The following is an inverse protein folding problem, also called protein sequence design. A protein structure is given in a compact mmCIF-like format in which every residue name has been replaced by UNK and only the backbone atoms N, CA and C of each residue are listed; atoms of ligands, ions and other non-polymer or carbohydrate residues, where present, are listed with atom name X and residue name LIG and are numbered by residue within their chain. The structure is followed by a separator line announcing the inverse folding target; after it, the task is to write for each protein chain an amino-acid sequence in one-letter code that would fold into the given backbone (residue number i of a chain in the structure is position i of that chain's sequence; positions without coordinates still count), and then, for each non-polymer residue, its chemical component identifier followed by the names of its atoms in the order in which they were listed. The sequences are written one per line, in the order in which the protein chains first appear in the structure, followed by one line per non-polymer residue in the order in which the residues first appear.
data_IF_385717657067
#
_entry.id   IF_385717657067
#
_cell.length_a   1.000
_cell.length_b   1.000
_cell.length_c   1.000
_cell.angle_alpha   90.00
_cell.angle_beta   90.00
_cell.angle_gamma   90.00
#
_symmetry.space_group_name_H-M   'P 1'
#
loop_
_entity.id
_entity.type
_entity.pdbx_description
1 polymer ?
#
# COMPACT_ATOMS: atom_id res chain seq x y z
N UNK A 1 40.14 2.24 -59.71
CA UNK A 1 40.81 3.35 -59.04
C UNK A 1 40.17 2.20 -57.98
N UNK A 2 41.04 1.16 -56.68
CA UNK A 2 41.61 1.31 -55.55
C UNK A 2 42.30 2.33 -54.59
N UNK A 3 42.13 2.26 -53.54
CA UNK A 3 41.24 1.78 -52.22
C UNK A 3 41.42 3.28 -51.75
N UNK A 4 40.82 3.43 -50.65
CA UNK A 4 40.84 4.71 -49.61
C UNK A 4 40.46 4.48 -48.04
N UNK A 5 40.80 3.80 -47.44
CA UNK A 5 40.62 3.06 -46.30
C UNK A 5 40.90 3.55 -44.93
N UNK A 6 40.13 3.93 -44.03
CA UNK A 6 40.06 4.52 -42.88
C UNK A 6 39.40 4.04 -41.43
N UNK A 7 40.10 2.85 -40.99
CA UNK A 7 40.14 2.18 -39.67
C UNK A 7 40.43 3.39 -38.80
N UNK A 8 38.94 3.92 -37.81
CA UNK A 8 39.89 4.09 -36.74
C UNK A 8 39.37 3.35 -35.61
N UNK A 9 40.27 2.31 -35.20
CA UNK A 9 40.39 1.44 -33.93
C UNK A 9 40.18 2.05 -32.72
N UNK A 10 39.89 2.25 -32.01
CA UNK A 10 40.35 2.74 -30.07
C UNK A 10 40.11 1.51 -29.57
N UNK A 11 41.04 1.00 -29.73
CA UNK A 11 41.35 -0.12 -28.66
C UNK A 11 41.80 0.50 -26.78
N UNK A 12 40.74 0.23 -26.31
CA UNK A 12 40.83 0.49 -25.01
C UNK A 12 40.38 -0.88 -23.86
N UNK A 13 41.77 -1.37 -23.94
CA UNK A 13 41.81 -2.63 -23.32
C UNK A 13 42.47 -2.44 -21.95
N UNK A 14 42.07 -3.24 -20.84
CA UNK A 14 42.38 -2.93 -19.56
C UNK A 14 43.14 -2.14 -18.50
N UNK A 15 42.61 -2.57 -17.28
CA UNK A 15 43.50 -2.76 -15.77
C UNK A 15 42.31 -2.68 -15.09
N UNK A 16 41.56 -3.73 -14.12
CA UNK A 16 41.95 -4.65 -13.93
C UNK A 16 42.79 -4.37 -11.95
N UNK A 17 41.75 -4.29 -11.28
CA UNK A 17 41.72 -4.73 -9.67
C UNK A 17 40.51 -5.28 -9.21
N UNK A 18 40.88 -6.49 -9.60
CA UNK A 18 39.72 -7.19 -8.71
C UNK A 18 40.21 -7.28 -7.62
N UNK A 19 39.84 -7.10 -6.34
CA UNK A 19 40.16 -7.09 -4.48
C UNK A 19 39.24 -8.99 -4.44
N UNK A 20 39.73 -9.65 -4.57
CA UNK A 20 39.20 -11.09 -4.01
C UNK A 20 39.68 -10.52 -2.32
N UNK A 21 38.89 -10.85 -1.63
CA UNK A 21 38.85 -10.97 -0.01
C UNK A 21 38.40 -12.05 0.42
N UNK A 22 38.85 -13.33 -0.09
CA UNK A 22 38.90 -14.56 0.82
C UNK A 22 39.63 -14.74 1.80
N UNK A 23 38.33 -14.69 3.15
CA UNK A 23 37.78 -15.35 4.21
C UNK A 23 39.13 -16.11 4.92
N UNK A 24 38.91 -16.04 6.18
CA UNK A 24 39.35 -16.95 7.29
C UNK A 24 38.74 -15.69 8.52
N UNK A 25 37.49 -16.49 9.71
CA UNK A 25 37.32 -17.87 10.04
C UNK A 25 36.85 -17.94 11.05
N UNK A 26 35.95 -18.90 11.62
CA UNK A 26 35.36 -19.23 13.15
C UNK A 26 34.15 -19.95 12.80
N UNK A 27 34.13 -21.08 12.91
CA UNK A 27 33.31 -21.83 13.56
C UNK A 27 32.87 -21.13 14.95
N UNK A 28 31.81 -21.46 15.03
CA UNK A 28 31.07 -21.92 16.41
C UNK A 28 29.40 -22.11 16.49
N UNK A 29 29.22 -23.98 16.49
CA UNK A 29 28.63 -24.50 16.22
C UNK A 29 28.06 -24.07 17.92
N UNK A 30 27.15 -23.76 18.49
CA UNK A 30 26.24 -24.11 19.88
C UNK A 30 24.86 -23.56 19.34
N UNK A 31 24.64 -25.02 19.09
CA UNK A 31 24.31 -25.94 20.38
C UNK A 31 23.01 -25.24 20.70
N UNK A 32 21.34 -26.20 20.73
CA UNK A 32 20.59 -26.26 21.24
C UNK A 32 19.51 -24.73 21.71
N UNK A 33 18.88 -24.54 21.24
CA UNK A 33 17.42 -24.82 22.07
C UNK A 33 16.19 -24.44 21.38
N UNK A 34 15.11 -26.31 21.04
CA UNK A 34 14.18 -26.49 20.60
C UNK A 34 13.25 -25.14 21.77
N UNK A 35 12.39 -24.27 20.74
CA UNK A 35 11.17 -23.85 22.02
C UNK A 35 10.16 -23.86 20.64
N UNK A 36 9.47 -24.92 20.63
CA UNK A 36 8.18 -25.10 20.48
C UNK A 36 7.48 -24.39 21.16
N UNK A 37 6.70 -22.96 20.79
CA UNK A 37 6.06 -22.82 21.61
C UNK A 37 4.54 -22.97 21.34
N UNK A 38 3.73 -24.29 21.82
CA UNK A 38 2.95 -24.39 21.57
C UNK A 38 1.81 -23.22 22.18
N UNK A 39 0.83 -23.32 20.87
CA UNK A 39 -0.28 -22.91 20.65
C UNK A 39 -1.30 -23.29 21.95
N UNK A 40 -1.68 -22.59 23.10
CA UNK A 40 -3.14 -23.17 23.83
C UNK A 40 -3.25 -21.66 24.40
N UNK A 41 -4.23 -21.12 23.89
CA UNK A 41 -5.48 -20.14 24.15
C UNK A 41 -6.35 -21.07 24.75
N UNK A 42 -6.70 -21.45 25.60
CA UNK A 42 -7.72 -21.94 26.22
C UNK A 42 -9.15 -20.84 26.27
N UNK A 43 -10.11 -21.03 25.44
CA UNK A 43 -11.20 -20.57 25.59
C UNK A 43 -12.13 -21.17 26.16
N UNK A 44 -12.71 -20.31 27.84
CA UNK A 44 -13.35 -21.06 28.69
C UNK A 44 -14.69 -20.03 28.35
N UNK A 45 -15.37 -21.38 27.51
CA UNK A 45 -17.59 -21.42 27.78
C UNK A 45 -17.12 -21.38 28.98
N UNK A 46 -17.90 -20.35 29.65
CA UNK A 46 -19.04 -19.74 30.98
C UNK A 46 -20.27 -19.95 29.95
N UNK A 47 -20.43 -21.01 30.35
CA UNK A 47 -22.68 -21.29 30.59
C UNK A 47 -22.98 -20.86 31.46
N UNK A 48 -24.39 -20.28 31.58
CA UNK A 48 -25.22 -20.20 32.51
C UNK A 48 -25.89 -19.17 33.12
N UNK A 49 -26.24 -18.47 32.81
CA UNK A 49 -27.47 -17.34 32.83
C UNK A 49 -28.43 -18.02 32.79
N UNK A 50 -29.44 -18.84 33.28
CA UNK A 50 -30.59 -18.76 33.47
C UNK A 50 -31.67 -17.94 34.71
N UNK A 51 -32.27 -16.87 34.56
CA UNK A 51 -32.97 -16.05 35.38
C UNK A 51 -34.32 -14.98 35.15
N UNK A 52 -35.35 -15.50 34.96
CA UNK A 52 -35.80 -14.67 35.68
C UNK A 52 -37.01 -14.07 34.16
N UNK A 53 -38.26 -14.72 33.95
CA UNK A 53 -39.25 -14.04 33.32
C UNK A 53 -39.57 -12.87 34.35
N UNK A 54 -39.73 -11.44 33.56
CA UNK A 54 -40.88 -10.72 33.97
C UNK A 54 -41.87 -10.48 32.79
N UNK A 55 -42.77 -9.92 33.27
CA UNK A 55 -44.57 -10.05 32.81
C UNK A 55 -44.60 -8.93 31.49
N UNK A 56 -45.48 -9.26 30.81
CA UNK A 56 -46.39 -8.10 29.65
C UNK A 56 -47.23 -7.66 30.28
N UNK A 57 -46.50 -6.18 30.46
CA UNK A 57 -48.07 -5.24 31.05
C UNK A 57 -48.27 -4.36 29.55
N UNK A 58 -48.81 -4.49 28.78
CA UNK A 58 -49.15 -3.83 27.80
C UNK A 58 -50.57 -2.17 28.21
N UNK A 59 -49.70 -1.34 28.45
CA UNK A 59 -50.50 -0.11 28.70
C UNK A 59 -51.41 0.15 27.71
N UNK A 60 -52.71 0.39 27.44
CA UNK A 60 -53.17 0.71 26.28
C UNK A 60 -53.04 2.57 26.74
N UNK A 61 -52.03 2.75 26.26
CA UNK A 61 -52.15 4.38 26.07
C UNK A 61 -53.42 5.22 24.82
N UNK A 62 -54.17 6.31 25.50
CA UNK A 62 -54.77 6.87 24.51
C UNK A 62 -54.33 7.56 23.26
N UNK A 63 -54.73 7.18 22.12
CA UNK A 63 -54.10 7.78 20.81
C UNK A 63 -54.07 9.31 20.74
N UNK A 64 -53.39 9.87 21.83
CA UNK A 64 -53.47 11.44 21.46
C UNK A 64 -52.47 11.91 20.27
N UNK A 65 -52.75 12.25 19.18
CA UNK A 65 -52.33 12.77 17.53
C UNK A 65 -51.22 13.47 17.96
N UNK A 66 -50.24 12.73 17.86
CA UNK A 66 -49.09 13.01 18.02
C UNK A 66 -48.62 14.73 17.07
N UNK A 67 -48.07 15.60 17.03
CA UNK A 67 -48.06 16.59 16.27
C UNK A 67 -47.04 16.14 15.46
N UNK A 68 -47.60 16.61 13.91
CA UNK A 68 -46.64 16.44 12.71
C UNK A 68 -45.22 16.32 13.08
N UNK A 69 -44.17 15.64 12.65
CA UNK A 69 -42.90 15.46 12.84
C UNK A 69 -42.24 16.22 12.15
N UNK A 70 -41.18 17.24 13.37
CA UNK A 70 -40.81 18.51 13.07
C UNK A 70 -39.86 18.07 11.57
N UNK A 71 -39.56 17.88 10.34
CA UNK A 71 -38.64 17.65 9.17
C UNK A 71 -37.65 17.81 9.57
N UNK A 72 -36.95 15.99 9.47
CA UNK A 72 -35.85 15.91 10.04
C UNK A 72 -35.00 16.62 8.99
N UNK A 73 -34.09 17.64 9.84
CA UNK A 73 -32.95 18.05 8.87
C UNK A 73 -31.94 17.38 7.67
N UNK A 74 -32.23 17.27 6.58
CA UNK A 74 -31.88 16.71 5.85
C UNK A 74 -30.16 17.14 5.84
N UNK A 75 -29.69 16.26 6.72
CA UNK A 75 -28.21 16.34 6.38
C UNK A 75 -28.04 16.54 4.63
N UNK A 76 -27.45 17.30 4.18
CA UNK A 76 -26.73 17.42 2.82
C UNK A 76 -26.14 16.05 3.06
N UNK A 77 -26.53 15.54 1.50
CA UNK A 77 -25.27 14.11 1.25
C UNK A 77 -24.19 14.89 1.48
N UNK A 78 -23.25 14.24 2.69
CA UNK A 78 -21.74 14.28 2.79
C UNK A 78 -21.40 14.21 1.29
N UNK A 79 -20.59 15.38 0.96
CA UNK A 79 -20.36 15.33 -0.45
C UNK A 79 -18.83 15.30 -0.40
N UNK A 80 -18.72 14.12 -1.39
CA UNK A 80 -17.54 13.05 -1.49
C UNK A 80 -15.98 14.22 -0.96
N UNK A 81 -15.35 13.90 -0.51
CA UNK A 81 -14.37 14.70 0.42
C UNK A 81 -13.27 14.87 -1.09
N UNK A 82 -13.17 13.92 -1.45
CA UNK A 82 -12.78 14.14 -3.35
C UNK A 82 -13.21 15.57 -3.79
N UNK A 83 -14.35 15.98 -3.74
CA UNK A 83 -14.70 16.85 -4.60
C UNK A 83 -14.18 18.69 -3.53
N UNK A 84 -14.49 18.39 -2.30
CA UNK A 84 -13.83 19.74 -1.83
C UNK A 84 -12.05 19.19 -1.49
N UNK A 85 -11.95 18.55 -2.02
CA UNK A 85 -10.17 18.60 -2.56
C UNK A 85 -9.86 18.87 -3.22
N UNK A 86 -10.99 18.71 -4.82
CA UNK A 86 -10.82 19.15 -6.63
C UNK A 86 -10.79 20.85 -5.61
N UNK A 87 -11.68 21.47 -5.47
CA UNK A 87 -11.93 22.74 -5.13
C UNK A 87 -10.81 24.10 -4.14
N UNK A 88 -10.18 22.55 -3.29
CA UNK A 88 -9.00 23.55 -2.75
C UNK A 88 -8.20 23.31 -3.28
N UNK A 89 -7.68 22.29 -4.57
CA UNK A 89 -6.92 22.37 -5.45
C UNK A 89 -7.02 23.82 -6.52
N UNK A 90 -8.08 24.14 -7.00
CA UNK A 90 -8.51 24.93 -7.39
C UNK A 90 -8.56 26.43 -7.15
N UNK A 91 -8.88 26.08 -6.32
CA UNK A 91 -8.83 27.85 -4.98
C UNK A 91 -7.84 27.98 -4.94
N UNK A 92 -6.82 27.32 -4.07
CA UNK A 92 -5.51 27.84 -3.65
C UNK A 92 -4.42 27.48 -4.45
N UNK A 93 -4.11 27.34 -5.50
CA UNK A 93 -3.18 26.92 -6.88
C UNK A 93 -3.05 27.83 -8.14
N UNK A 94 -3.00 29.14 -8.17
CA UNK A 94 -2.06 29.70 -8.93
C UNK A 94 -0.82 29.02 -9.18
N UNK A 95 -0.28 27.22 -8.56
CA UNK A 95 0.72 26.46 -8.23
C UNK A 95 0.81 25.89 -8.76
N UNK A 96 1.99 25.23 -9.24
CA UNK A 96 1.94 24.31 -9.98
C UNK A 96 2.00 22.51 -9.58
N UNK A 97 2.02 22.22 -8.38
CA UNK A 97 1.91 20.78 -7.98
C UNK A 97 1.27 21.14 -6.12
N UNK A 98 0.56 20.33 -5.94
CA UNK A 98 0.25 20.22 -4.54
C UNK A 98 0.04 18.37 -4.45
N UNK A 99 0.26 17.61 -3.17
CA UNK A 99 0.19 16.29 -2.71
C UNK A 99 -0.45 16.14 -1.67
N UNK A 100 -1.09 15.31 -1.38
CA UNK A 100 -1.82 15.35 0.24
C UNK A 100 -2.24 13.48 -0.03
N UNK A 101 -2.34 13.38 1.41
CA UNK A 101 -1.95 11.87 1.85
C UNK A 101 -3.96 11.65 2.78
N UNK A 102 -4.59 11.22 2.12
CA UNK A 102 -5.66 10.74 3.04
C UNK A 102 -6.02 9.53 3.18
N UNK A 103 -5.78 9.32 4.79
CA UNK A 103 -6.36 7.87 5.40
C UNK A 103 -7.78 7.95 5.43
N UNK A 104 -8.09 7.14 4.52
CA UNK A 104 -9.63 6.33 4.48
C UNK A 104 -10.05 5.42 4.94
N UNK A 105 -8.83 4.77 5.36
CA UNK A 105 -9.46 3.66 6.77
C UNK A 105 -8.22 2.74 7.37
N UNK A 106 -8.33 2.22 7.99
CA UNK A 106 -7.01 1.72 8.70
C UNK A 106 -6.26 0.84 7.34
N UNK A 107 -6.75 0.22 6.59
CA UNK A 107 -6.10 -0.35 5.28
C UNK A 107 -5.95 0.50 4.01
N UNK A 108 -6.68 1.66 3.83
CA UNK A 108 -6.94 2.30 2.92
C UNK A 108 -6.58 3.54 2.69
N UNK A 109 -5.97 3.93 2.02
CA UNK A 109 -5.12 5.31 1.23
C UNK A 109 -5.54 5.90 0.34
N UNK A 110 -5.88 7.57 0.31
CA UNK A 110 -5.80 7.82 -1.01
C UNK A 110 -4.77 9.05 -0.89
N UNK A 111 -3.68 8.81 -2.49
CA UNK A 111 -2.96 9.91 -2.54
C UNK A 111 -2.94 10.99 -3.38
N UNK A 112 -3.84 11.91 -3.04
CA UNK A 112 -4.31 12.84 -3.90
C UNK A 112 -2.79 14.14 -4.18
N UNK A 113 -2.89 14.15 -5.87
CA UNK A 113 -1.86 15.19 -6.54
C UNK A 113 -2.89 16.08 -7.29
N UNK A 114 -2.61 17.28 -7.38
CA UNK A 114 -3.02 18.21 -8.52
C UNK A 114 -1.45 18.56 -9.16
N UNK A 115 -1.52 19.01 -10.64
CA UNK A 115 -0.58 19.24 -11.46
C UNK A 115 -0.75 20.28 -12.50
N UNK A 116 -0.49 21.09 -12.96
CA UNK A 116 -0.80 22.45 -13.81
C UNK A 116 0.61 22.58 -14.88
N UNK A 117 0.41 22.26 -16.17
CA UNK A 117 -0.40 22.35 -17.55
C UNK A 117 -1.04 20.68 -16.99
N UNK A 118 -2.44 20.43 -16.75
CA UNK A 118 -2.71 19.08 -16.28
C UNK A 118 -1.38 17.79 -17.31
N UNK A 119 -1.17 16.97 -16.88
CA UNK A 119 -0.25 15.90 -17.37
C UNK A 119 -1.13 14.73 -18.04
N UNK A 120 -0.43 14.16 -19.15
CA UNK A 120 -1.38 13.22 -19.82
C UNK A 120 -2.22 12.18 -19.16
N UNK A 121 -2.06 12.11 -17.77
CA UNK A 121 -2.83 10.74 -17.38
C UNK A 121 -3.20 11.38 -15.99
N UNK A 122 -3.31 13.08 -16.06
CA UNK A 122 -4.23 13.47 -14.91
C UNK A 122 -5.76 13.72 -15.55
N UNK A 123 -7.05 14.19 -14.84
CA UNK A 123 -8.14 14.88 -15.40
C UNK A 123 -7.73 15.92 -16.15
N UNK A 124 -8.72 16.85 -16.67
CA UNK A 124 -8.62 18.07 -17.70
C UNK A 124 -8.59 19.32 -16.34
N UNK A 125 -8.85 19.19 -15.10
CA UNK A 125 -8.66 20.28 -14.15
C UNK A 125 -7.16 19.71 -13.19
N UNK A 126 -5.90 18.32 -13.73
CA UNK A 126 -4.62 18.26 -13.39
C UNK A 126 -5.10 17.65 -12.23
N UNK A 127 -6.23 16.95 -11.85
CA UNK A 127 -6.63 16.36 -10.76
C UNK A 127 -5.76 14.83 -11.41
N UNK A 128 -5.01 13.69 -9.97
CA UNK A 128 -4.54 12.58 -10.05
C UNK A 128 -5.22 12.14 -8.83
N UNK A 129 -5.52 10.75 -8.62
CA UNK A 129 -5.92 9.82 -7.31
C UNK A 129 -5.14 8.46 -7.38
N UNK A 130 -4.32 8.29 -6.59
CA UNK A 130 -3.87 7.08 -6.75
C UNK A 130 -4.87 6.59 -4.97
N UNK A 131 -5.31 5.61 -5.18
CA UNK A 131 -5.72 4.27 -3.92
C UNK A 131 -4.63 3.43 -3.41
N UNK A 132 -4.08 3.39 -1.96
CA UNK A 132 -3.56 2.26 -1.84
C UNK A 132 -4.39 1.82 -0.71
N UNK A 133 -4.78 0.03 -1.31
CA UNK A 133 -5.35 -0.85 -0.31
C UNK A 133 -4.51 -1.93 0.12
N UNK A 134 -4.13 -2.08 1.19
CA UNK A 134 -3.55 -3.05 1.96
C UNK A 134 -4.58 -4.07 2.08
N UNK A 135 -4.10 -5.61 1.52
CA UNK A 135 -4.89 -6.82 2.11
C UNK A 135 -3.75 -7.73 2.32
N UNK A 136 -4.62 -8.72 3.40
CA UNK A 136 -3.53 -10.07 3.79
C UNK A 136 -3.01 -10.63 2.52
N UNK A 137 -1.49 -10.57 3.16
CA UNK A 137 -0.50 -11.59 1.97
C UNK A 137 -0.37 -13.12 1.75
N UNK A 138 0.12 -13.87 1.20
CA UNK A 138 0.38 -15.16 1.27
C UNK A 138 0.99 -15.81 2.64
N UNK A 139 2.08 -14.92 2.90
CA UNK A 139 2.74 -15.30 4.32
C UNK A 139 2.00 -15.26 5.47
N UNK A 140 2.44 -16.17 6.30
CA UNK A 140 1.72 -16.15 7.81
C UNK A 140 2.20 -15.35 9.07
N UNK A 141 3.68 -15.43 8.59
CA UNK A 141 4.59 -15.16 9.65
C UNK A 141 5.32 -14.16 8.98
N UNK A 142 6.05 -13.19 10.17
CA UNK A 142 7.02 -11.81 9.91
C UNK A 142 8.32 -12.61 8.36
N UNK A 143 8.80 -13.92 9.12
CA UNK A 143 9.94 -14.00 8.72
C UNK A 143 9.90 -15.04 7.18
N UNK A 144 8.29 -14.60 6.58
CA UNK A 144 8.06 -14.62 5.20
C UNK A 144 8.37 -13.64 4.55
N UNK A 145 8.36 -12.36 5.06
CA UNK A 145 8.58 -11.00 4.24
C UNK A 145 7.48 -10.57 3.63
N UNK A 146 6.30 -11.28 3.95
CA UNK A 146 5.42 -11.37 2.06
C UNK A 146 3.78 -11.61 3.52
N UNK A 147 3.19 -10.56 4.48
CA UNK A 147 2.21 -10.72 5.32
C UNK A 147 1.04 -9.89 4.39
N UNK A 148 1.88 -8.83 3.74
CA UNK A 148 0.82 -8.05 3.21
C UNK A 148 1.18 -8.31 2.38
N UNK A 149 0.38 -6.89 1.62
CA UNK A 149 -0.10 -6.68 0.19
C UNK A 149 -0.77 -5.53 -0.28
N UNK A 150 -0.04 -4.82 -0.75
CA UNK A 150 -0.11 -3.28 -0.95
C UNK A 150 -0.97 -3.39 -2.63
N UNK A 151 -2.25 -3.05 -3.10
CA UNK A 151 -3.04 -2.81 -4.32
C UNK A 151 -2.94 -1.35 -4.68
N UNK A 152 -2.32 -1.24 -5.21
CA UNK A 152 -1.76 0.06 -5.84
C UNK A 152 -2.77 0.20 -7.06
N UNK A 153 -3.40 1.62 -7.54
CA UNK A 153 -4.63 1.79 -8.17
C UNK A 153 -4.42 3.18 -8.71
N UNK A 154 -4.37 3.54 -9.71
CA UNK A 154 -4.82 4.46 -10.09
C UNK A 154 -4.41 4.86 -12.28
N UNK A 155 -4.38 6.54 -12.83
CA UNK A 155 -4.52 6.76 -13.66
C UNK A 155 -3.25 6.47 -14.30
N UNK A 156 -2.37 6.00 -13.26
CA UNK A 156 -0.58 6.25 -14.29
C UNK A 156 -0.14 4.83 -14.93
N UNK A 157 0.57 5.50 -15.85
CA UNK A 157 1.38 4.45 -16.58
C UNK A 157 2.24 3.89 -15.87
N UNK A 158 3.40 4.59 -15.16
CA UNK A 158 4.09 3.70 -14.01
C UNK A 158 3.84 4.53 -12.92
N UNK A 159 4.13 3.52 -11.41
CA UNK A 159 3.94 4.31 -10.32
C UNK A 159 5.87 3.91 -9.75
N UNK A 160 5.44 5.29 -9.21
CA UNK A 160 6.64 5.99 -8.43
C UNK A 160 6.31 5.88 -6.67
N UNK A 161 6.99 4.81 -6.16
CA UNK A 161 6.78 4.37 -4.95
C UNK A 161 7.76 4.27 -3.94
N UNK A 162 7.37 5.10 -2.95
CA UNK A 162 8.46 4.91 -1.48
C UNK A 162 7.70 4.49 -0.34
N UNK A 163 8.34 3.58 0.10
CA UNK A 163 8.12 2.61 1.95
C UNK A 163 9.03 3.40 3.14
N UNK A 164 8.59 3.44 4.08
CA UNK A 164 9.51 3.49 5.24
C UNK A 164 9.08 2.15 5.56
N UNK A 165 10.32 1.83 6.91
CA UNK A 165 10.00 0.19 7.74
C UNK A 165 9.83 0.74 8.68
N UNK A 166 9.32 0.39 9.46
CA UNK A 166 9.26 0.67 11.30
C UNK A 166 9.08 -0.45 12.26
N UNK A 167 10.14 -1.11 12.76
CA UNK A 167 10.26 -2.10 14.17
C UNK A 167 10.94 -1.89 14.98
N UNK A 168 10.69 -1.87 16.37
CA UNK A 168 11.12 -1.74 17.25
C UNK A 168 11.89 -0.97 17.87
N UNK A 169 12.10 0.47 17.07
CA UNK A 169 12.43 1.40 17.14
C UNK A 169 13.39 1.75 15.85
N UNK A 170 13.47 0.80 15.22
CA UNK A 170 14.51 0.71 13.74
C UNK A 170 13.51 1.62 13.17
N UNK A 171 13.80 2.63 12.58
CA UNK A 171 12.87 3.64 11.28
C UNK A 171 13.90 3.47 10.12
N UNK A 172 13.63 3.28 9.10
CA UNK A 172 14.35 3.52 7.95
C UNK A 172 13.56 3.85 6.42
N UNK A 173 13.83 4.73 6.15
CA UNK A 173 13.19 5.37 4.82
C UNK A 173 13.90 4.18 3.34
N UNK A 174 12.92 3.29 2.88
CA UNK A 174 13.86 3.23 1.42
C UNK A 174 13.51 3.77 0.00
N UNK A 175 14.36 3.29 -0.39
CA UNK A 175 14.88 4.14 -1.80
C UNK A 175 13.35 4.06 -2.97
N UNK A 176 13.02 5.03 -3.55
CA UNK A 176 12.32 5.11 -4.58
C UNK A 176 12.09 4.24 -5.15
N UNK A 177 11.44 3.64 -6.15
CA UNK A 177 10.98 2.76 -7.13
C UNK A 177 9.88 2.93 -8.37
N UNK A 178 10.17 2.47 -9.24
CA UNK A 178 9.04 2.13 -10.52
C UNK A 178 8.30 0.81 -10.66
N UNK A 179 7.24 0.88 -11.07
CA UNK A 179 6.68 -0.46 -10.79
C UNK A 179 5.14 0.20 -12.40
N UNK A 180 5.38 -0.48 -13.39
CA UNK A 180 4.17 -0.53 -13.99
C UNK A 180 2.95 -1.12 -13.63
N UNK A 181 1.78 -1.01 -14.34
CA UNK A 181 0.38 -1.42 -13.93
C UNK A 181 1.06 -3.01 -14.59
N UNK A 182 0.05 -4.26 -13.50
CA UNK A 182 -0.28 -5.40 -13.69
C UNK A 182 1.21 -6.15 -13.35
N UNK A 183 2.03 -5.61 -12.83
CA UNK A 183 3.34 -5.91 -11.86
C UNK A 183 2.75 -6.28 -10.40
N UNK A 184 3.45 -7.45 -9.95
CA UNK A 184 3.61 -7.96 -9.01
C UNK A 184 5.19 -8.20 -8.24
N UNK A 185 5.40 -7.16 -7.00
CA UNK A 185 6.91 -7.19 -6.93
C UNK A 185 6.81 -7.24 -5.47
N UNK A 186 8.03 -7.81 -4.47
CA UNK A 186 8.50 -7.30 -3.10
C UNK A 186 9.32 -6.04 -3.59
N UNK A 187 9.13 -5.79 -1.67
CA UNK A 187 10.04 -4.52 -1.49
C UNK A 187 11.30 -4.69 -1.47
N UNK A 188 11.68 -5.97 -1.06
CA UNK A 188 12.98 -6.24 -0.98
C UNK A 188 13.64 -6.33 -2.86
N UNK A 189 13.13 -6.67 -3.49
CA UNK A 189 13.49 -6.83 -5.04
C UNK A 189 12.58 -6.09 -5.77
N UNK A 190 12.59 -4.44 -5.53
CA UNK A 190 11.33 -3.57 -5.45
C UNK A 190 11.93 -3.63 -7.23
N UNK A 191 10.60 -3.83 -8.42
CA UNK A 191 10.66 -3.70 -9.83
C UNK A 191 11.23 -4.64 -10.46
N UNK A 192 11.44 -6.04 -9.84
CA UNK A 192 11.15 -7.32 -10.10
C UNK A 192 10.08 -8.10 -9.63
N UNK A 193 9.40 -9.37 -10.93
CA UNK A 193 8.50 -10.04 -10.13
C UNK A 193 8.74 -10.65 -8.97
N UNK A 194 7.49 -10.69 -8.35
CA UNK A 194 7.55 -11.41 -7.22
C UNK A 194 7.50 -13.11 -7.38
N UNK A 195 9.07 -13.65 -6.62
CA UNK A 195 9.06 -14.88 -6.68
C UNK A 195 8.32 -15.59 -5.12
N UNK A 196 7.52 -16.41 -5.86
CA UNK A 196 6.71 -17.82 -6.26
C UNK A 196 5.89 -17.10 -7.26
N UNK A 197 5.22 -15.92 -7.48
CA UNK A 197 4.58 -15.68 -8.57
C UNK A 197 2.90 -15.68 -7.90
N UNK A 198 2.54 -15.08 -8.87
CA UNK A 198 0.56 -14.24 -8.80
C UNK A 198 -0.08 -15.71 -8.35
N UNK A 199 0.29 -17.11 -8.23
CA UNK A 199 -0.40 -18.27 -7.41
C UNK A 199 -0.08 -18.79 -6.38
N UNK A 200 0.58 -17.88 -5.64
CA UNK A 200 0.53 -17.79 -4.45
C UNK A 200 -0.31 -17.01 -3.79
N UNK A 201 -1.03 -15.92 -4.34
CA UNK A 201 -1.65 -14.88 -3.86
C UNK A 201 -3.02 -15.96 -3.55
N UNK A 202 -4.06 -15.44 -2.71
CA UNK A 202 -5.10 -15.42 -2.44
C UNK A 202 -6.50 -14.70 -3.58
N UNK A 203 -6.10 -14.02 -3.77
CA UNK A 203 -6.60 -13.02 -5.38
C UNK A 203 -5.65 -13.05 -6.40
N UNK A 204 -6.44 -12.75 -7.45
CA UNK A 204 -5.57 -12.24 -8.89
C UNK A 204 -5.23 -10.81 -8.78
N UNK A 205 -4.03 -10.40 -9.57
CA UNK A 205 -4.02 -9.20 -9.69
C UNK A 205 -4.90 -8.59 -10.86
N UNK A 206 -5.23 -7.00 -10.66
CA UNK A 206 -5.83 -5.99 -11.85
C UNK A 206 -4.79 -6.09 -12.73
N UNK A 207 -4.96 -6.07 -14.23
CA UNK A 207 -4.29 -5.71 -15.25
C UNK A 207 -3.72 -4.28 -14.71
N UNK A 208 -4.37 -3.15 -14.21
CA UNK A 208 -4.34 -1.80 -13.83
C UNK A 208 -4.00 -1.11 -12.29
N UNK A 209 -3.73 -2.40 -11.92
CA UNK A 209 -2.99 -2.17 -10.52
C UNK A 209 -1.39 -2.84 -10.39
N UNK A 210 -0.24 -1.96 -9.76
CA UNK A 210 0.46 -2.50 -8.93
C UNK A 210 0.12 -3.60 -7.90
N UNK A 211 0.70 -4.62 -7.37
CA UNK A 211 0.80 -5.65 -5.76
C UNK A 211 2.12 -5.05 -5.54
N UNK A 212 2.56 -4.83 -4.22
CA UNK A 212 3.59 -4.64 -3.86
C UNK A 212 3.70 -5.86 -2.76
N UNK A 213 4.17 -6.74 -2.43
CA UNK A 213 4.24 -7.68 -1.17
C UNK A 213 5.32 -7.32 -0.26
N UNK A 214 5.28 -7.81 1.09
CA UNK A 214 6.08 -6.85 2.13
C UNK A 214 5.74 -7.02 3.57
N UNK A 215 5.93 -7.50 4.34
CA UNK A 215 6.17 -7.67 5.68
C UNK A 215 4.98 -6.55 6.28
N UNK A 216 4.20 -6.88 7.44
CA UNK A 216 3.66 -5.47 7.90
C UNK A 216 3.87 -4.55 8.89
N UNK A 217 5.37 -3.87 8.33
CA UNK A 217 6.32 -3.15 9.71
C UNK A 217 6.58 -2.02 8.14
N UNK A 218 6.54 -2.98 7.11
CA UNK A 218 6.59 -1.68 5.92
C UNK A 218 5.13 -0.93 5.51
N UNK A 219 5.26 0.40 5.43
CA UNK A 219 4.00 1.22 4.82
C UNK A 219 4.50 2.49 4.17
N UNK A 220 3.55 2.11 2.82
CA UNK A 220 3.37 3.24 1.87
C UNK A 220 4.06 4.86 2.49
N UNK A 221 4.99 5.45 2.40
CA UNK A 221 5.24 6.54 2.50
C UNK A 221 4.80 7.65 1.28
N UNK A 222 4.61 7.68 -0.07
CA UNK A 222 4.88 8.28 -0.84
C UNK A 222 4.00 7.47 -2.07
N UNK A 223 3.52 8.23 -3.24
CA UNK A 223 2.93 7.11 -4.17
C UNK A 223 2.92 8.49 -5.07
N UNK A 224 3.02 8.59 -6.52
CA UNK A 224 3.22 9.67 -7.55
C UNK A 224 3.07 8.45 -8.98
N UNK A 225 2.66 9.20 -9.72
CA UNK A 225 2.77 8.86 -11.58
C UNK A 225 4.15 9.32 -11.61
N UNK A 226 4.56 8.07 -12.30
CA UNK A 226 6.22 8.20 -13.27
C UNK A 226 5.51 8.74 -14.57
N UNK A 227 6.20 9.84 -14.96
CA UNK A 227 5.94 10.64 -16.64
C UNK A 227 6.83 9.60 -17.71
#
# INVERSE_FOLDING_TARGET
MDPGDVTNSMDGKANNVVQAHTVHGGVHITEARRHAVRNAILVALIVLGTGGGMWLMIANRPTGSAPPPSPTPTTPPAEPQNARSVQQCEALHHMSSQHTLIKVSDTARAYNSCAWPAPSFADADGFTQINVVTVAGPGEYEASDATEVDRITGPCREFRLTYDFGYQGELQHKAPFTAPPGMVTDLDQPGSNWSPGVTALSFYPSRNEVDVVHNGHNIVSDVACSG
#
